data_IF_928188636428
#
_entry.id   IF_928188636428
#
_cell.length_a   1.000
_cell.length_b   1.000
_cell.length_c   1.000
_cell.angle_alpha   90.00
_cell.angle_beta   90.00
_cell.angle_gamma   90.00
#
_symmetry.space_group_name_H-M   'P 1'
#
loop_
_entity.id
_entity.type
_entity.pdbx_description
1 polymer ?
#
# COMPACT_ATOMS: atom_id res chain seq x y z
N UNK A 1 14.81 -9.54 -3.05
CA UNK A 1 13.19 -8.83 -2.47
C UNK A 1 12.11 -9.81 -3.17
N UNK A 2 11.56 -10.51 -3.07
CA UNK A 2 9.96 -10.75 -2.98
C UNK A 2 9.34 -9.76 -3.76
N UNK A 3 8.98 -10.14 -5.43
CA UNK A 3 7.34 -8.91 -6.16
C UNK A 3 6.56 -8.78 -5.01
N UNK A 4 6.25 -7.80 -5.04
CA UNK A 4 4.27 -8.11 -4.13
C UNK A 4 3.55 -8.70 -5.91
N UNK A 5 2.69 -9.96 -4.83
CA UNK A 5 2.00 -10.71 -5.64
C UNK A 5 0.55 -9.13 -6.36
N UNK A 6 0.62 -8.95 -7.29
CA UNK A 6 -0.03 -8.03 -8.02
C UNK A 6 -1.70 -8.92 -8.39
N UNK A 7 -1.30 -10.18 -9.11
CA UNK A 7 -2.12 -10.46 -9.64
C UNK A 7 -3.27 -11.50 -8.31
N UNK A 8 -2.39 -11.82 -7.34
CA UNK A 8 -3.56 -12.75 -6.34
C UNK A 8 -4.09 -11.62 -5.61
N UNK A 9 -3.60 -10.22 -5.04
CA UNK A 9 -4.46 -9.38 -5.09
C UNK A 9 -5.79 -8.91 -5.88
N UNK A 10 -5.55 -8.85 -6.67
CA UNK A 10 -6.45 -8.00 -7.76
C UNK A 10 -7.44 -9.37 -7.75
N UNK A 11 -7.04 -10.61 -8.10
CA UNK A 11 -7.72 -12.09 -7.67
C UNK A 11 -8.53 -11.84 -6.02
N UNK A 12 -8.38 -11.74 -4.82
CA UNK A 12 -9.11 -11.66 -3.62
C UNK A 12 -10.11 -10.74 -3.86
N UNK A 13 -9.25 -8.86 -4.01
CA UNK A 13 -10.34 -8.25 -4.19
C UNK A 13 -11.57 -8.19 -5.19
N UNK A 14 -11.41 -7.78 -6.69
CA UNK A 14 -11.78 -7.58 -7.83
C UNK A 14 -12.98 -9.08 -7.98
N UNK A 15 -12.02 -9.97 -8.22
CA UNK A 15 -12.32 -11.37 -8.81
C UNK A 15 -13.53 -12.26 -7.48
N UNK A 16 -12.86 -12.15 -6.46
CA UNK A 16 -13.06 -12.97 -5.64
C UNK A 16 -14.19 -12.17 -4.29
N UNK A 17 -14.30 -11.21 -4.02
CA UNK A 17 -15.20 -10.40 -3.18
C UNK A 17 -16.69 -9.71 -4.37
N UNK A 18 -16.18 -9.80 -6.06
CA UNK A 18 -17.10 -8.70 -6.68
C UNK A 18 -16.95 -6.92 -6.37
N UNK A 19 -15.96 -6.47 -5.62
CA UNK A 19 -15.81 -5.00 -5.69
C UNK A 19 -15.12 -4.49 -7.35
N UNK A 20 -15.83 -3.66 -7.16
CA UNK A 20 -15.75 -2.90 -8.90
C UNK A 20 -14.05 -2.28 -8.50
N UNK A 21 -13.57 -2.23 -9.58
CA UNK A 21 -12.16 -1.76 -9.78
C UNK A 21 -12.26 -0.06 -8.74
N UNK A 22 -13.35 0.63 -9.04
CA UNK A 22 -13.64 1.86 -8.56
C UNK A 22 -13.49 1.55 -6.59
N UNK A 23 -14.54 0.76 -6.57
CA UNK A 23 -14.52 0.71 -4.93
C UNK A 23 -13.11 -0.16 -4.70
N UNK A 24 -12.59 -0.87 -5.16
CA UNK A 24 -11.33 -1.42 -4.95
C UNK A 24 -9.94 -0.69 -4.48
N UNK A 25 -10.05 0.30 -5.42
CA UNK A 25 -9.38 1.41 -5.52
C UNK A 25 -9.45 2.58 -4.00
N UNK A 26 -10.59 2.48 -3.90
CA UNK A 26 -11.03 3.74 -2.99
C UNK A 26 -11.33 3.20 -1.19
N UNK A 27 -10.65 1.60 -1.17
CA UNK A 27 -10.79 1.07 -0.11
C UNK A 27 -9.20 1.71 0.62
N UNK A 28 -9.18 2.10 2.17
CA UNK A 28 -7.57 1.84 2.39
C UNK A 28 -7.13 0.28 2.60
N UNK A 29 -5.94 0.24 2.66
CA UNK A 29 -5.05 -1.49 3.28
C UNK A 29 -5.66 -1.92 4.44
N UNK A 30 -6.11 -1.26 5.19
CA UNK A 30 -6.55 -1.71 6.14
C UNK A 30 -7.96 -2.33 6.36
N UNK A 31 -9.11 -1.61 5.72
CA UNK A 31 -10.34 -2.52 4.74
C UNK A 31 -10.50 -3.30 4.21
N UNK A 32 -9.24 -3.21 3.19
CA UNK A 32 -8.89 -4.46 2.29
C UNK A 32 -8.46 -5.94 2.93
N UNK A 33 -7.63 -5.36 3.81
CA UNK A 33 -7.26 -6.55 4.79
C UNK A 33 -8.38 -7.43 5.44
N UNK A 34 -9.17 -6.03 6.59
CA UNK A 34 -9.98 -6.56 6.66
C UNK A 34 -11.14 -7.32 5.96
N UNK A 35 -11.77 -7.10 5.00
CA UNK A 35 -12.38 -7.75 4.33
C UNK A 35 -11.39 -8.96 4.08
N UNK A 36 -10.31 -9.49 3.29
CA UNK A 36 -9.67 -10.47 3.20
C UNK A 36 -9.48 -11.95 4.26
N UNK A 37 -10.17 -11.51 5.67
CA UNK A 37 -10.46 -12.59 6.76
C UNK A 37 -8.74 -12.29 7.35
N UNK A 38 -8.01 -11.41 7.18
CA UNK A 38 -6.73 -11.12 7.62
C UNK A 38 -6.91 -10.18 9.30
N UNK A 39 -7.57 -10.67 10.25
CA UNK A 39 -7.69 -10.28 11.51
C UNK A 39 -6.33 -10.65 12.50
N UNK A 40 -5.43 -10.18 12.16
CA UNK A 40 -4.48 -9.91 13.50
C UNK A 40 -2.63 -10.16 12.63
N UNK A 41 -2.78 -9.80 11.17
CA UNK A 41 -1.56 -9.62 10.82
C UNK A 41 -1.16 -8.07 9.91
N UNK A 42 -2.07 -7.52 10.49
CA UNK A 42 -1.48 -5.75 9.79
C UNK A 42 -0.32 -5.61 10.84
N UNK A 43 0.97 -5.82 11.04
CA UNK A 43 1.96 -5.07 11.83
C UNK A 43 1.50 -3.94 11.68
N UNK A 44 1.57 -3.16 12.84
CA UNK A 44 1.39 -1.97 13.55
C UNK A 44 1.00 -0.64 12.25
N UNK A 45 0.12 -0.02 11.46
CA UNK A 45 0.27 0.90 10.75
C UNK A 45 1.67 1.87 10.92
N UNK A 46 2.81 1.78 9.78
CA UNK A 46 4.19 2.43 9.43
C UNK A 46 4.02 3.34 11.58
N UNK A 47 4.97 3.40 12.24
CA UNK A 47 4.81 4.04 13.46
C UNK A 47 5.47 5.24 12.63
N UNK A 48 5.69 6.13 13.45
CA UNK A 48 6.08 7.65 12.88
C UNK A 48 7.22 7.34 12.99
N UNK A 49 8.06 6.85 14.06
CA UNK A 49 9.80 6.62 14.20
C UNK A 49 9.99 5.87 12.53
N UNK A 50 9.14 4.92 12.03
CA UNK A 50 9.54 4.34 11.02
C UNK A 50 9.09 4.88 9.40
N UNK A 51 8.17 5.93 9.76
CA UNK A 51 8.55 6.94 8.74
C UNK A 51 9.52 7.97 8.49
N UNK A 52 9.80 8.17 9.79
CA UNK A 52 11.09 9.32 9.65
C UNK A 52 12.46 8.51 9.62
N UNK A 53 12.56 7.56 9.73
CA UNK A 53 14.16 6.45 9.36
C UNK A 53 13.67 6.12 8.27
N UNK A 54 12.87 6.29 7.28
CA UNK A 54 12.41 5.91 5.70
C UNK A 54 12.55 7.20 5.24
N UNK A 55 12.25 8.53 5.73
CA UNK A 55 12.46 9.64 4.74
C UNK A 55 13.68 9.89 5.02
N UNK A 56 14.83 9.72 6.12
CA UNK A 56 15.86 9.77 5.79
C UNK A 56 16.71 9.03 5.10
N UNK A 57 16.30 7.50 4.99
CA UNK A 57 17.26 6.71 4.20
C UNK A 57 16.52 6.80 2.54
N UNK A 58 15.75 7.82 2.46
CA UNK A 58 15.68 7.97 0.92
C UNK A 58 14.73 9.60 0.99
N UNK A 59 16.11 10.34 1.33
CA UNK A 59 15.99 11.83 0.81
C UNK A 59 15.10 12.26 -0.52
N UNK A 60 14.37 12.77 -0.44
CA UNK A 60 13.19 13.06 -2.08
C UNK A 60 14.51 14.51 -2.84
N UNK A 61 14.99 13.81 -3.19
CA UNK A 61 16.02 15.04 -4.06
C UNK A 61 14.92 16.11 -4.99
N UNK A 62 14.98 17.42 -4.51
CA UNK A 62 14.45 18.57 -5.24
C UNK A 62 15.20 18.25 -6.66
N UNK A 63 14.55 18.19 -7.93
CA UNK A 63 14.82 18.02 -8.59
C UNK A 63 15.28 19.59 -9.42
N UNK A 64 16.56 20.32 -9.14
CA UNK A 64 16.97 22.00 -9.28
C UNK A 64 15.99 22.18 -10.56
N UNK A 65 15.42 22.96 -9.48
CA UNK A 65 14.83 24.52 -10.92
C UNK A 65 16.27 24.34 -12.08
N UNK A 66 15.73 23.50 -13.06
CA UNK A 66 17.51 23.52 -14.10
C UNK A 66 16.91 23.96 -15.35
N UNK A 67 15.84 24.48 -15.44
CA UNK A 67 15.06 24.48 -16.90
C UNK A 67 15.24 26.18 -17.27
N UNK A 68 16.32 26.53 -17.85
CA UNK A 68 16.65 27.60 -18.41
C UNK A 68 17.23 27.08 -20.18
#
# INVERSE_FOLDING_TARGET
MSRFDWPALMRAGIGGRGLTPAEFWALTPAELLLMLGQRGKTDAPMARARLEELARAYPDETRGDGDE
#
